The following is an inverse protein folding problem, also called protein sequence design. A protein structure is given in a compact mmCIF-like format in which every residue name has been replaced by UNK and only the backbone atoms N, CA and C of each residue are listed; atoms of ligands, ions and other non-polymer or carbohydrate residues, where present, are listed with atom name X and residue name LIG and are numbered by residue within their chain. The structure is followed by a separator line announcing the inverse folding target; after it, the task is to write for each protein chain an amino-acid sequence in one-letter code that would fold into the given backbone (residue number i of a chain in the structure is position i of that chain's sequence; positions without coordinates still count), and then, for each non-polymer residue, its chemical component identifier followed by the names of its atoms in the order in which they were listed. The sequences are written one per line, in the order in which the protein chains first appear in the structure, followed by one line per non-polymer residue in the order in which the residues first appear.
data_IF_424055825489
#
_entry.id   IF_424055825489
#
_cell.length_a   1.000
_cell.length_b   1.000
_cell.length_c   1.000
_cell.angle_alpha   90.00
_cell.angle_beta   90.00
_cell.angle_gamma   90.00
#
_symmetry.space_group_name_H-M   'P 1'
#
loop_
_entity.id
_entity.type
_entity.pdbx_description
1 polymer ?
#
# COMPACT_ATOMS: atom_id res chain seq x y z
N UNK A 1 -14.29 -2.64 27.19
CA UNK A 1 -13.76 -1.80 26.65
C UNK A 1 -12.79 -0.94 27.54
N UNK A 2 -11.44 -1.10 27.70
CA UNK A 2 -10.76 -0.02 28.81
C UNK A 2 -10.82 0.87 28.04
N UNK A 3 -10.55 2.36 28.57
CA UNK A 3 -10.43 3.27 28.31
C UNK A 3 -9.19 3.96 28.16
N UNK A 4 -8.68 3.68 26.72
CA UNK A 4 -7.11 4.47 26.38
C UNK A 4 -7.14 5.53 26.65
N UNK A 5 -6.25 5.71 28.15
CA UNK A 5 -6.01 7.07 28.53
C UNK A 5 -4.83 7.64 27.28
N UNK A 6 -4.99 8.63 26.92
CA UNK A 6 -4.25 9.11 26.33
C UNK A 6 -3.29 10.26 27.01
N UNK A 7 -2.23 10.02 27.89
CA UNK A 7 -1.44 10.38 28.24
C UNK A 7 -0.78 11.84 27.42
N UNK A 8 -0.65 13.23 27.43
CA UNK A 8 0.22 14.08 26.78
C UNK A 8 1.77 14.00 27.70
N UNK A 9 2.51 13.70 26.58
CA UNK A 9 3.53 13.77 27.65
C UNK A 9 4.62 14.77 27.02
N UNK A 10 4.36 16.08 28.38
CA UNK A 10 5.10 16.64 27.93
C UNK A 10 6.81 16.76 28.99
N UNK A 11 7.52 16.41 27.79
CA UNK A 11 9.04 16.16 28.17
C UNK A 11 9.58 15.69 27.11
N UNK A 12 11.15 15.73 27.44
CA UNK A 12 11.78 15.58 26.32
C UNK A 12 11.60 13.84 25.75
N UNK A 13 11.75 13.91 24.43
CA UNK A 13 11.40 13.09 23.36
C UNK A 13 12.60 11.92 23.95
N UNK A 14 12.09 11.15 24.55
CA UNK A 14 13.08 9.78 24.43
C UNK A 14 12.87 9.41 23.24
N UNK A 15 13.72 9.73 21.47
CA UNK A 15 13.54 8.87 21.04
C UNK A 15 13.62 7.55 20.82
N UNK A 16 12.06 7.07 21.24
CA UNK A 16 12.28 5.52 21.47
C UNK A 16 11.72 5.18 19.98
N UNK A 17 12.31 4.00 19.63
CA UNK A 17 12.15 3.11 18.43
C UNK A 17 10.37 2.57 18.30
N UNK A 18 9.44 2.80 19.69
CA UNK A 18 8.10 2.54 19.73
C UNK A 18 7.19 3.46 19.21
N UNK A 19 5.98 2.62 18.36
CA UNK A 19 5.32 3.44 18.54
C UNK A 19 4.50 4.58 19.61
N UNK A 20 3.75 5.82 18.63
CA UNK A 20 3.04 6.15 19.79
C UNK A 20 1.91 5.30 20.36
N UNK A 21 1.04 4.73 19.98
CA UNK A 21 0.42 3.63 20.40
C UNK A 21 0.66 2.64 20.04
N UNK A 22 1.03 1.41 21.18
CA UNK A 22 1.65 0.33 20.63
C UNK A 22 0.58 -1.06 21.41
N UNK A 23 0.09 -1.99 21.21
CA UNK A 23 -0.84 -2.77 21.45
C UNK A 23 -0.30 -4.21 21.11
N UNK A 24 0.01 -5.13 21.67
CA UNK A 24 0.49 -6.70 21.55
C UNK A 24 -0.32 -7.90 21.62
N UNK A 25 -0.34 -8.54 21.48
CA UNK A 25 -0.84 -10.10 21.40
C UNK A 25 -3.12 -9.41 22.40
N UNK A 26 -3.22 -8.38 21.99
CA UNK A 26 -4.60 -8.12 22.92
C UNK A 26 -5.72 -8.87 21.81
N UNK A 27 -7.01 -9.08 22.76
CA UNK A 27 -7.89 -9.12 21.91
C UNK A 27 -9.78 -8.14 22.61
N UNK A 28 -10.29 -8.01 21.46
CA UNK A 28 -11.29 -7.16 21.66
C UNK A 28 -10.82 -5.32 22.01
N UNK A 29 -9.98 -5.34 21.64
CA UNK A 29 -9.13 -3.78 22.06
C UNK A 29 -9.89 -2.82 20.94
N UNK A 30 -9.62 -1.80 21.18
CA UNK A 30 -10.25 -0.28 20.57
C UNK A 30 -9.33 0.80 20.64
N UNK A 31 -9.30 1.77 19.77
CA UNK A 31 -8.75 3.32 19.80
C UNK A 31 -10.21 4.12 18.96
N UNK A 32 -10.45 4.97 20.06
CA UNK A 32 -11.65 5.23 19.77
C UNK A 32 -11.97 6.87 20.36
N UNK A 33 -12.52 7.43 19.78
CA UNK A 33 -12.96 9.01 19.97
C UNK A 33 -12.87 10.20 18.84
N UNK A 34 -12.88 11.07 19.01
CA UNK A 34 -12.64 12.55 18.11
C UNK A 34 -11.39 13.31 18.33
N UNK A 35 -10.26 12.79 18.54
CA UNK A 35 -9.47 13.44 19.36
C UNK A 35 -8.38 13.77 18.22
N UNK A 36 -6.93 14.36 18.44
CA UNK A 36 -5.94 14.31 17.38
C UNK A 36 -4.86 13.83 17.72
N UNK A 37 -4.43 13.05 17.14
CA UNK A 37 -2.96 12.03 17.62
C UNK A 37 -1.93 12.61 16.86
N UNK A 38 -1.05 13.32 17.47
CA UNK A 38 -0.02 14.79 16.73
C UNK A 38 1.39 14.16 17.19
N UNK A 39 2.35 13.19 16.68
CA UNK A 39 3.81 13.32 17.06
C UNK A 39 5.06 14.18 16.90
N UNK A 40 4.63 15.00 15.94
CA UNK A 40 5.97 15.55 15.64
C UNK A 40 6.54 15.32 15.26
N UNK A 41 6.23 14.51 13.76
CA UNK A 41 6.95 13.57 12.91
C UNK A 41 8.12 14.18 12.15
N UNK A 42 7.59 15.43 11.71
CA UNK A 42 8.84 16.57 10.83
C UNK A 42 10.22 16.67 12.15
N UNK A 43 9.59 17.09 12.85
CA UNK A 43 11.06 17.00 13.65
C UNK A 43 11.51 15.64 14.57
N UNK A 44 11.50 14.70 14.64
CA UNK A 44 11.58 13.50 14.80
C UNK A 44 12.30 12.96 13.59
N UNK A 45 11.85 12.92 12.04
CA UNK A 45 13.05 12.59 10.63
C UNK A 45 13.70 13.63 10.68
N UNK A 46 14.12 14.81 11.14
CA UNK A 46 14.86 15.81 11.18
C UNK A 46 16.11 15.41 11.86
N UNK A 47 15.97 14.80 13.42
CA UNK A 47 16.65 14.54 14.39
C UNK A 47 17.19 12.79 13.80
N UNK A 48 16.79 12.29 13.37
CA UNK A 48 16.88 10.68 12.71
C UNK A 48 17.80 11.04 11.59
N UNK A 49 17.43 11.80 10.81
CA UNK A 49 18.13 12.11 9.34
C UNK A 49 19.71 12.39 9.52
N UNK A 50 20.19 13.36 10.88
CA UNK A 50 21.32 13.81 11.20
C UNK A 50 21.94 12.57 11.85
N UNK A 51 21.34 11.99 12.68
CA UNK A 51 21.99 10.92 13.32
C UNK A 51 22.90 9.92 12.71
N UNK A 52 23.79 9.53 13.56
CA UNK A 52 25.11 8.44 12.94
C UNK A 52 24.37 7.23 12.90
N UNK A 53 22.81 7.01 14.00
CA UNK A 53 22.65 5.81 14.10
C UNK A 53 21.56 5.38 13.34
N UNK A 54 21.43 6.65 12.31
CA UNK A 54 20.55 6.15 10.74
C UNK A 54 20.75 4.61 10.57
N UNK A 55 20.18 4.12 9.66
CA UNK A 55 19.92 2.86 8.70
C UNK A 55 19.57 1.57 9.27
N UNK A 56 19.28 1.69 10.14
CA UNK A 56 18.48 0.52 11.26
C UNK A 56 16.92 -0.65 10.48
N UNK A 57 16.46 0.26 9.24
CA UNK A 57 15.84 -0.39 8.42
C UNK A 57 16.99 -1.52 7.70
N UNK A 58 17.94 -0.82 6.66
CA UNK A 58 18.93 -1.34 6.28
C UNK A 58 19.22 -3.04 6.58
N UNK A 59 20.08 -2.83 7.71
CA UNK A 59 20.66 -3.78 8.89
C UNK A 59 19.32 -4.62 9.14
N UNK A 60 18.29 -4.80 9.06
CA UNK A 60 16.91 -5.15 9.58
C UNK A 60 16.88 -6.01 8.11
N UNK A 61 16.72 -5.80 7.08
CA UNK A 61 16.79 -5.98 6.07
C UNK A 61 17.26 -7.14 5.51
N UNK A 62 18.90 -7.18 5.97
CA UNK A 62 20.03 -7.75 5.81
C UNK A 62 19.85 -8.93 6.80
N UNK A 63 19.65 -8.73 8.43
CA UNK A 63 20.16 -9.68 9.20
C UNK A 63 18.34 -10.66 9.09
N UNK A 64 17.90 -10.06 8.13
CA UNK A 64 16.22 -11.38 7.30
C UNK A 64 16.78 -12.13 6.91
N UNK A 65 17.76 -11.53 5.43
CA UNK A 65 18.23 -12.35 4.61
C UNK A 65 19.54 -13.41 4.65
N UNK A 66 20.45 -13.04 5.77
CA UNK A 66 20.87 -14.20 6.53
C UNK A 66 20.28 -14.75 7.74
N UNK A 67 19.00 -14.77 7.66
CA UNK A 67 18.32 -15.40 9.02
C UNK A 67 18.43 -15.77 9.74
N UNK A 68 19.06 -14.31 10.45
CA UNK A 68 19.37 -14.17 11.94
C UNK A 68 18.17 -14.35 12.41
N UNK A 69 18.18 -14.65 14.25
CA UNK A 69 16.77 -15.04 14.56
C UNK A 69 15.91 -13.80 15.26
N UNK A 70 14.36 -13.62 15.02
CA UNK A 70 13.79 -12.41 15.22
C UNK A 70 14.16 -11.85 16.76
N UNK A 71 14.34 -12.92 17.63
CA UNK A 71 15.04 -12.46 19.27
C UNK A 71 16.15 -11.22 19.40
N UNK A 72 16.99 -11.88 17.97
CA UNK A 72 18.53 -11.47 17.97
C UNK A 72 18.92 -10.23 17.65
N UNK A 73 17.39 -9.67 16.53
CA UNK A 73 16.99 -8.82 16.07
C UNK A 73 17.21 -7.39 16.96
N UNK A 74 18.41 -7.03 17.83
CA UNK A 74 17.91 -5.58 18.46
C UNK A 74 18.35 -4.24 17.83
N UNK A 75 17.73 -3.54 17.92
CA UNK A 75 17.59 -1.80 17.64
C UNK A 75 17.61 -1.23 18.62
N UNK A 76 18.15 -0.07 18.84
CA UNK A 76 17.99 1.13 19.74
C UNK A 76 19.19 1.85 19.79
N UNK A 77 20.32 2.14 20.84
CA UNK A 77 21.67 2.42 20.62
C UNK A 77 21.99 1.68 19.64
N UNK A 78 22.53 3.18 19.15
CA UNK A 78 23.32 3.17 17.62
C UNK A 78 22.87 2.83 16.36
N UNK A 79 21.55 2.11 16.51
CA UNK A 79 20.90 1.63 15.21
C UNK A 79 19.67 2.13 15.52
N UNK A 80 18.65 3.05 14.90
CA UNK A 80 17.36 3.76 15.18
C UNK A 80 16.45 3.09 13.71
N UNK A 81 15.44 2.84 13.88
CA UNK A 81 14.36 2.68 12.95
C UNK A 81 13.13 3.40 13.38
N UNK A 82 12.73 4.20 12.11
CA UNK A 82 11.45 5.18 12.30
C UNK A 82 10.04 4.25 12.64
N UNK A 83 9.61 5.02 13.78
CA UNK A 83 8.62 3.86 14.06
C UNK A 83 6.94 4.13 13.28
N UNK A 84 6.10 3.17 13.24
CA UNK A 84 5.00 3.60 12.90
C UNK A 84 4.12 4.70 13.90
N UNK A 85 2.99 5.16 13.54
CA UNK A 85 2.39 6.27 14.62
C UNK A 85 1.23 5.07 15.60
N UNK A 86 0.28 4.50 14.86
CA UNK A 86 -0.31 3.68 15.61
C UNK A 86 -0.26 2.25 15.67
N UNK A 87 0.18 1.39 15.56
CA UNK A 87 0.49 -0.45 15.57
C UNK A 87 0.07 -1.43 16.66
N UNK A 88 -0.65 -2.22 16.22
CA UNK A 88 -1.63 -3.12 16.41
C UNK A 88 -0.47 -4.58 16.22
N UNK A 89 -0.33 -5.22 17.10
CA UNK A 89 0.57 -6.29 16.72
C UNK A 89 -0.01 -7.53 17.16
N UNK A 90 -0.64 -8.63 16.73
CA UNK A 90 -0.49 -9.95 16.91
C UNK A 90 -1.93 -10.22 17.74
N UNK A 91 -3.31 -9.14 17.29
CA UNK A 91 -4.07 -8.64 18.45
C UNK A 91 -5.54 -8.79 17.67
N UNK A 92 -6.18 -9.25 18.00
CA UNK A 92 -7.83 -9.99 17.35
C UNK A 92 -9.00 -9.21 18.14
N UNK A 93 -9.58 -8.68 17.01
CA UNK A 93 -10.92 -7.84 17.39
C UNK A 93 -10.38 -6.75 17.54
N UNK A 94 -9.99 -5.89 16.92
CA UNK A 94 -9.53 -4.56 16.65
C UNK A 94 -10.50 -3.54 16.09
N UNK A 95 -10.64 -2.34 16.60
CA UNK A 95 -11.33 -1.30 15.99
C UNK A 95 -10.30 -0.48 16.43
N UNK A 96 -10.58 0.81 15.25
CA UNK A 96 -9.52 1.97 15.03
C UNK A 96 -10.63 2.62 14.77
N UNK A 97 -11.18 3.98 15.16
CA UNK A 97 -12.74 4.37 15.21
C UNK A 97 -12.33 6.23 15.56
N UNK A 98 -12.99 6.98 14.55
CA UNK A 98 -13.13 8.50 14.64
C UNK A 98 -12.23 9.78 14.87
N UNK A 99 -10.92 9.16 15.28
CA UNK A 99 -9.54 9.72 15.47
C UNK A 99 -8.71 10.40 14.38
N UNK A 100 -8.37 11.09 14.15
CA UNK A 100 -7.54 12.35 12.88
C UNK A 100 -5.87 12.11 13.80
N UNK A 101 -5.48 11.59 13.00
CA UNK A 101 -3.81 11.76 12.54
C UNK A 101 -3.15 12.47 11.70
N UNK A 102 -2.50 13.08 13.18
CA UNK A 102 -1.11 14.17 11.82
C UNK A 102 0.19 13.99 11.85
N UNK A 103 1.16 14.25 11.29
CA UNK A 103 2.48 14.43 11.09
C UNK A 103 2.93 13.46 11.89
N UNK A 104 2.60 12.21 11.17
CA UNK A 104 3.40 10.92 11.76
C UNK A 104 5.66 10.96 11.10
N UNK A 105 6.01 10.25 12.07
CA UNK A 105 7.22 9.77 11.34
C UNK A 105 7.60 8.57 10.46
N UNK A 106 6.45 7.63 10.12
CA UNK A 106 6.65 6.82 9.42
C UNK A 106 5.25 6.39 9.30
N UNK A 107 4.50 5.10 8.81
CA UNK A 107 3.40 4.47 8.97
C UNK A 107 2.60 4.86 9.41
N UNK A 108 1.39 5.15 9.19
CA UNK A 108 0.34 6.12 9.97
C UNK A 108 -0.18 4.59 11.25
N UNK A 109 -1.13 4.01 10.39
CA UNK A 109 -1.81 3.22 10.74
C UNK A 109 -1.40 1.62 10.18
N UNK A 110 -0.42 1.19 11.63
CA UNK A 110 0.12 -0.46 11.00
C UNK A 110 -0.37 -1.79 11.89
N UNK A 111 -1.75 -1.80 11.55
CA UNK A 111 -2.00 -3.77 12.42
C UNK A 111 -0.51 -4.24 11.42
N UNK A 112 -0.14 -5.54 12.15
CA UNK A 112 0.54 -6.34 11.92
C UNK A 112 -0.09 -7.63 12.57
N UNK A 113 0.00 -8.82 11.79
CA UNK A 113 -0.45 -10.09 12.17
C UNK A 113 -1.73 -10.11 13.09
N UNK A 114 -2.57 -9.04 12.61
CA UNK A 114 -3.90 -8.78 12.94
C UNK A 114 -5.11 -9.89 12.82
N UNK A 115 -6.08 -10.13 13.42
CA UNK A 115 -7.12 -10.76 12.50
C UNK A 115 -8.69 -10.00 13.02
N UNK A 116 -9.60 -9.15 11.74
CA UNK A 116 -11.09 -9.13 12.26
C UNK A 116 -10.39 -7.30 12.71
N UNK A 117 -9.78 -6.52 12.16
CA UNK A 117 -9.32 -5.13 12.08
C UNK A 117 -10.30 -4.47 11.34
N UNK A 118 -11.01 -3.16 12.25
CA UNK A 118 -12.06 -1.90 11.86
C UNK A 118 -11.07 -1.06 12.11
N UNK A 119 -11.58 -0.34 10.71
CA UNK A 119 -10.49 0.79 10.70
C UNK A 119 -11.51 2.08 9.85
N UNK A 120 -12.55 2.44 10.85
CA UNK A 120 -13.78 3.14 10.74
C UNK A 120 -13.52 5.11 11.03
N UNK A 121 -14.28 5.61 9.98
CA UNK A 121 -13.82 7.43 10.40
C UNK A 121 -13.23 8.06 10.62
N UNK A 122 -12.24 7.25 9.85
CA UNK A 122 -10.72 7.81 10.53
C UNK A 122 -9.99 9.06 9.15
N UNK A 123 -9.64 10.14 10.40
CA UNK A 123 -8.82 11.06 9.10
C UNK A 123 -7.40 10.90 9.10
N UNK A 124 -6.56 10.50 8.25
CA UNK A 124 -5.57 10.77 8.34
C UNK A 124 -4.66 12.21 7.59
N UNK A 125 -4.28 12.68 8.03
CA UNK A 125 -3.60 14.08 7.64
C UNK A 125 -2.28 14.35 7.32
N UNK A 126 -1.21 13.85 6.68
CA UNK A 126 0.21 13.35 7.36
C UNK A 126 0.83 13.17 5.82
N UNK A 127 1.81 14.22 6.04
CA UNK A 127 2.58 14.46 4.61
C UNK A 127 4.07 14.36 4.77
N UNK A 128 4.68 13.74 5.37
CA UNK A 128 6.32 13.28 5.50
C UNK A 128 6.62 12.12 4.30
N UNK A 129 7.46 12.00 4.32
CA UNK A 129 8.05 10.62 3.87
C UNK A 129 7.83 9.64 4.30
N UNK A 130 7.41 8.13 3.50
CA UNK A 130 7.05 7.16 3.93
C UNK A 130 5.60 7.55 5.18
N UNK A 131 4.71 8.39 5.15
CA UNK A 131 3.34 8.74 5.75
C UNK A 131 2.67 7.88 4.39
N UNK A 132 2.25 6.31 4.64
CA UNK A 132 1.58 5.74 4.44
C UNK A 132 0.54 5.61 4.77
N UNK A 133 -1.05 6.00 4.63
CA UNK A 133 -2.26 6.45 5.92
C UNK A 133 -2.48 4.76 6.23
N UNK A 134 -2.82 3.86 6.17
CA UNK A 134 -3.30 2.42 6.71
C UNK A 134 -2.34 1.12 5.69
N UNK A 135 -1.46 0.58 6.73
CA UNK A 135 -1.11 -0.88 6.34
C UNK A 135 -1.20 -1.53 6.44
N UNK A 136 -2.23 -2.33 6.62
CA UNK A 136 -2.28 -4.01 6.52
C UNK A 136 -1.19 -4.70 6.53
N UNK A 137 -0.58 -5.18 7.46
CA UNK A 137 0.36 -6.22 7.35
C UNK A 137 0.20 -7.78 7.72
N UNK A 138 0.12 -8.65 6.77
CA UNK A 138 -0.07 -10.07 7.17
C UNK A 138 -1.49 -10.42 8.58
N UNK A 139 -2.35 -9.64 7.49
CA UNK A 139 -3.58 -8.79 8.59
C UNK A 139 -5.04 -9.49 7.71
N UNK A 140 -5.76 -10.80 8.55
CA UNK A 140 -7.05 -11.24 7.70
C UNK A 140 -8.31 -10.73 8.37
N UNK A 141 -9.56 -10.48 7.91
CA UNK A 141 -10.88 -10.33 7.88
C UNK A 141 -10.91 -8.46 8.13
N UNK A 142 -10.09 -7.73 7.14
CA UNK A 142 -9.65 -6.21 7.92
C UNK A 142 -11.29 -5.14 7.10
N UNK A 143 -11.28 -4.57 7.41
CA UNK A 143 -12.57 -3.66 7.29
C UNK A 143 -11.93 -2.02 7.32
N UNK A 144 -11.35 -1.25 6.16
CA UNK A 144 -11.16 -0.04 6.18
C UNK A 144 -12.72 0.95 5.52
N UNK A 145 -13.12 1.32 6.13
CA UNK A 145 -14.53 2.40 5.86
C UNK A 145 -14.40 3.52 6.17
N UNK A 146 -15.22 4.58 5.36
CA UNK A 146 -15.62 6.26 5.59
C UNK A 146 -14.27 6.87 6.36
N UNK A 147 -13.37 6.53 5.95
CA UNK A 147 -12.26 7.01 6.05
C UNK A 147 -11.49 8.02 4.88
N UNK A 148 -10.62 9.47 5.63
CA UNK A 148 -10.20 10.10 4.89
C UNK A 148 -8.46 10.00 4.94
N UNK A 149 -7.83 10.07 3.93
CA UNK A 149 -6.10 9.80 3.67
C UNK A 149 -5.83 10.65 3.22
N UNK A 150 -4.94 11.81 3.44
CA UNK A 150 -4.14 12.63 2.96
C UNK A 150 -2.90 12.85 2.79
N UNK A 151 -1.58 11.96 2.51
CA UNK A 151 -0.74 11.17 2.90
C UNK A 151 0.27 11.81 1.57
N UNK A 152 1.53 11.56 3.02
CA UNK A 152 3.08 11.83 1.90
C UNK A 152 3.52 10.76 0.94
N UNK A 153 2.54 9.72 1.48
CA UNK A 153 2.87 8.12 0.98
C UNK A 153 1.72 7.90 0.66
N UNK A 154 1.28 6.25 0.21
CA UNK A 154 0.69 5.31 -0.23
C UNK A 154 -0.80 5.73 0.93
N UNK A 155 -2.02 5.81 0.45
CA UNK A 155 -2.75 6.25 1.26
C UNK A 155 -3.34 5.21 1.91
N UNK A 156 -3.78 3.61 1.45
CA UNK A 156 -3.51 2.63 2.05
C UNK A 156 -2.28 2.11 1.42
N UNK A 157 -1.85 1.23 1.97
CA UNK A 157 -0.74 -0.18 1.69
C UNK A 157 -0.60 -1.58 2.12
N UNK A 158 -1.10 -2.15 1.23
CA UNK A 158 -1.40 -3.77 1.78
C UNK A 158 0.08 -4.53 1.96
N UNK A 159 0.14 -5.09 2.61
CA UNK A 159 1.57 -5.48 2.72
C UNK A 159 1.40 -6.94 3.68
N UNK A 160 2.44 -8.07 3.36
CA UNK A 160 2.80 -9.25 3.81
C UNK A 160 4.24 -9.51 4.35
N UNK A 161 5.03 -9.24 4.78
CA UNK A 161 6.08 -8.96 4.71
C UNK A 161 7.05 -8.82 3.96
N UNK A 162 8.30 -9.26 4.24
CA UNK A 162 9.27 -8.54 3.22
C UNK A 162 10.15 -9.64 2.93
N UNK A 163 10.89 -10.26 1.73
CA UNK A 163 11.49 -11.28 1.43
C UNK A 163 11.90 -12.29 2.05
N UNK A 164 12.79 -13.29 2.35
CA UNK A 164 12.93 -14.05 3.49
C UNK A 164 12.21 -14.22 4.09
N UNK A 165 12.17 -13.09 5.33
CA UNK A 165 10.79 -12.93 6.49
C UNK A 165 9.54 -13.22 6.37
N UNK A 166 8.96 -12.59 5.09
CA UNK A 166 7.68 -12.72 4.85
C UNK A 166 7.53 -13.91 4.26
N UNK A 167 8.48 -15.00 4.15
CA UNK A 167 8.10 -16.10 3.32
C UNK A 167 8.33 -17.33 4.77
N UNK A 168 9.12 -16.50 5.45
CA UNK A 168 9.17 -17.69 6.51
C UNK A 168 7.74 -17.59 7.15
N UNK A 169 7.51 -16.52 7.98
CA UNK A 169 6.21 -15.87 8.60
C UNK A 169 4.78 -17.08 7.70
N UNK A 170 5.07 -16.60 6.34
CA UNK A 170 3.99 -17.19 5.46
C UNK A 170 2.50 -16.83 5.96
N UNK A 171 2.19 -15.66 5.94
CA UNK A 171 1.06 -15.38 6.83
C UNK A 171 0.45 -14.05 5.01
N UNK A 172 -0.69 -14.59 4.59
CA UNK A 172 -0.87 -13.64 3.41
C UNK A 172 -1.89 -12.32 4.20
N UNK A 173 -2.16 -11.42 3.70
CA UNK A 173 -2.66 -10.33 3.71
C UNK A 173 -4.18 -10.77 3.00
N UNK A 174 -5.38 -10.78 3.71
CA UNK A 174 -6.58 -11.67 3.05
C UNK A 174 -7.75 -11.46 3.64
N UNK A 175 -8.94 -11.28 2.69
CA UNK A 175 -10.28 -11.39 3.32
C UNK A 175 -10.12 -9.59 3.20
N UNK A 176 -9.72 -8.61 2.75
CA UNK A 176 -9.63 -7.10 2.75
C UNK A 176 -10.74 -6.43 2.14
N UNK A 177 -11.90 -5.51 2.76
CA UNK A 177 -12.33 -4.97 1.96
C UNK A 177 -12.76 -3.46 2.17
N UNK A 178 -12.46 -2.31 1.28
CA UNK A 178 -12.20 -1.22 1.58
C UNK A 178 -13.38 -0.43 0.98
N UNK A 179 -13.82 0.28 1.44
CA UNK A 179 -15.14 0.98 1.05
C UNK A 179 -15.46 2.52 1.18
N UNK A 180 -15.95 3.25 0.79
CA UNK A 180 -16.42 4.79 1.30
C UNK A 180 -15.07 5.43 1.72
N UNK A 181 -13.44 5.34 1.21
CA UNK A 181 -12.96 6.40 1.44
C UNK A 181 -12.51 7.42 0.44
N UNK A 182 -12.09 8.69 0.88
CA UNK A 182 -11.66 9.61 0.21
C UNK A 182 -10.00 9.41 0.61
N UNK A 183 -8.91 9.71 -1.01
CA UNK A 183 -7.67 8.90 -0.91
C UNK A 183 -7.01 10.56 -1.90
N UNK A 184 -6.22 11.08 -0.99
CA UNK A 184 -5.34 12.04 -1.32
C UNK A 184 -3.96 11.48 -1.66
N UNK A 185 -3.15 11.51 -2.47
CA UNK A 185 -1.87 11.04 -1.90
C UNK A 185 -1.02 11.73 -2.74
N UNK A 186 0.46 12.28 -1.95
CA UNK A 186 2.09 12.03 -3.03
C UNK A 186 2.01 10.93 -3.54
N UNK A 187 1.69 9.43 -3.29
CA UNK A 187 2.14 8.15 -3.72
C UNK A 187 0.56 7.40 -4.37
N UNK A 188 0.59 6.50 -3.88
CA UNK A 188 -0.80 6.03 -4.63
C UNK A 188 -2.02 5.74 -3.62
N UNK A 189 -3.08 5.93 -4.63
CA UNK A 189 -4.49 5.61 -3.55
C UNK A 189 -4.16 4.06 -2.61
N UNK A 190 -3.98 3.06 -3.80
CA UNK A 190 -4.29 1.77 -2.82
C UNK A 190 -2.88 1.04 -3.62
N UNK A 191 -2.55 0.72 -2.68
CA UNK A 191 -1.72 0.10 -2.58
C UNK A 191 -0.98 -1.34 -2.43
N UNK A 192 -0.32 -2.31 -3.32
CA UNK A 192 -0.13 -3.58 -2.53
C UNK A 192 1.27 -3.78 -2.96
N UNK A 193 2.30 -3.61 -1.60
CA UNK A 193 3.61 -4.09 -1.80
C UNK A 193 4.17 -2.44 -1.54
N UNK A 194 5.65 -2.70 -1.71
CA UNK A 194 6.45 -3.41 -2.09
C UNK A 194 6.49 -4.57 -1.39
N UNK A 195 6.21 -4.64 0.28
CA UNK A 195 6.50 -5.94 1.18
C UNK A 195 5.16 -6.85 0.92
N UNK A 196 4.94 -7.80 0.00
CA UNK A 196 4.02 -8.76 -0.19
C UNK A 196 4.20 -10.40 -0.15
N UNK A 197 5.67 -10.13 0.35
CA UNK A 197 6.36 -11.78 0.41
C UNK A 197 5.28 -12.69 0.90
N UNK A 198 4.69 -13.02 1.90
CA UNK A 198 3.50 -13.66 2.23
C UNK A 198 2.48 -13.86 1.66
N UNK A 199 2.10 -12.97 0.62
CA UNK A 199 0.55 -12.73 -0.87
C UNK A 199 -0.21 -12.14 0.12
N UNK A 200 -0.66 -11.47 -0.87
CA UNK A 200 -2.74 -11.08 -0.77
C UNK A 200 -3.00 -10.90 -1.62
N UNK A 201 -4.22 -11.47 -1.07
CA UNK A 201 -5.61 -12.23 -1.60
C UNK A 201 -6.95 -11.81 -1.35
N UNK A 202 -7.74 -11.95 -1.98
CA UNK A 202 -9.47 -11.09 -1.56
C UNK A 202 -9.63 -10.11 -0.77
N UNK A 203 -9.17 -9.46 -1.79
CA UNK A 203 -8.87 -7.96 -1.76
C UNK A 203 -10.73 -7.53 -2.52
N UNK A 204 -10.93 -6.62 -1.80
CA UNK A 204 -12.20 -5.86 -2.34
C UNK A 204 -12.04 -4.38 -1.79
N UNK A 205 -12.86 -3.28 -2.58
CA UNK A 205 -12.29 -2.05 -2.81
C UNK A 205 -13.74 -1.47 -4.09
N UNK A 206 -14.38 -0.68 -3.03
CA UNK A 206 -15.61 -0.12 -3.72
C UNK A 206 -16.13 1.36 -3.02
N UNK A 207 -16.78 2.13 -4.05
CA UNK A 207 -17.50 3.35 -3.90
C UNK A 207 -16.61 4.49 -2.86
N UNK A 208 -14.91 4.91 -3.85
CA UNK A 208 -14.00 5.78 -3.37
C UNK A 208 -13.65 6.26 -4.25
N UNK A 209 -13.24 7.45 -3.50
CA UNK A 209 -12.85 8.89 -4.36
C UNK A 209 -11.49 8.80 -4.25
N UNK A 210 -10.82 9.27 -4.91
CA UNK A 210 -9.42 10.12 -5.40
C UNK A 210 -9.43 11.07 -5.74
N UNK A 211 -8.59 11.84 -5.06
CA UNK A 211 -8.26 13.47 -5.51
C UNK A 211 -7.08 13.63 -5.97
N UNK A 212 -5.74 13.51 -5.86
CA UNK A 212 -4.96 13.75 -6.71
C UNK A 212 -4.03 12.75 -6.07
N UNK A 213 -3.42 11.20 -6.86
CA UNK A 213 -2.66 10.20 -6.49
C UNK A 213 -1.68 10.48 -7.38
N UNK A 214 -0.54 9.72 -7.32
CA UNK A 214 0.55 9.13 -8.77
C UNK A 214 -0.26 8.12 -9.60
N UNK A 215 -0.69 6.90 -8.90
CA UNK A 215 -1.17 5.83 -9.61
C UNK A 215 -2.94 5.51 -8.35
N UNK A 216 -4.24 5.24 -8.94
CA UNK A 216 -4.90 4.90 -8.11
C UNK A 216 -4.88 3.48 -7.54
N UNK A 217 -4.68 2.85 -8.46
CA UNK A 217 -3.80 1.52 -7.91
C UNK A 217 -2.72 0.84 -8.19
N UNK A 218 -1.81 0.61 -7.33
CA UNK A 218 -0.38 0.29 -7.46
C UNK A 218 -0.33 -0.99 -7.52
N UNK A 219 0.37 -2.13 -8.11
CA UNK A 219 0.55 -3.37 -7.38
C UNK A 219 2.23 -3.40 -7.90
N UNK A 220 2.89 -3.60 -6.80
CA UNK A 220 4.30 -3.41 -6.58
C UNK A 220 5.47 -4.90 -5.93
N UNK A 221 6.43 -5.17 -6.65
CA UNK A 221 7.64 -5.54 -5.88
C UNK A 221 8.70 -5.86 -6.98
N UNK A 222 9.89 -6.52 -6.52
CA UNK A 222 10.95 -6.62 -7.28
C UNK A 222 10.97 -8.03 -7.30
N UNK A 223 12.53 -8.62 -7.96
CA UNK A 223 12.55 -10.16 -8.20
C UNK A 223 13.54 -10.64 -6.59
N UNK A 224 13.13 -9.62 -5.45
CA UNK A 224 13.68 -10.69 -4.35
C UNK A 224 12.71 -10.95 -3.36
N UNK A 225 11.31 -10.25 -4.02
CA UNK A 225 10.01 -10.71 -3.27
C UNK A 225 9.40 -11.82 -3.18
N UNK A 226 9.53 -12.53 -3.87
CA UNK A 226 8.58 -13.55 -3.95
C UNK A 226 7.17 -13.34 -4.16
N UNK A 227 6.39 -14.17 -3.24
CA UNK A 227 4.90 -14.22 -3.09
C UNK A 227 3.96 -13.94 -4.56
N UNK A 228 2.43 -13.44 -3.66
CA UNK A 228 1.57 -13.99 -4.68
C UNK A 228 0.33 -12.45 -4.51
N UNK A 229 0.12 -12.19 -5.89
CA UNK A 229 -1.14 -11.03 -5.13
C UNK A 229 -2.12 -11.57 -6.24
N UNK A 230 -3.34 -12.09 -5.65
CA UNK A 230 -4.33 -12.60 -6.65
C UNK A 230 -5.86 -12.24 -6.15
N UNK A 231 -6.98 -12.32 -7.02
CA UNK A 231 -8.18 -12.32 -6.28
C UNK A 231 -8.04 -10.71 -5.57
N UNK A 232 -8.10 -9.72 -6.38
CA UNK A 232 -8.23 -8.29 -6.24
C UNK A 232 -9.78 -7.95 -7.05
N UNK A 233 -10.21 -7.57 -6.49
CA UNK A 233 -11.54 -6.97 -6.71
C UNK A 233 -11.74 -5.40 -6.87
N UNK A 234 -11.95 -4.44 -7.33
CA UNK A 234 -12.85 -2.87 -7.36
C UNK A 234 -13.59 -2.85 -8.27
N UNK A 235 -14.46 -1.84 -7.75
CA UNK A 235 -15.80 -1.35 -8.18
C UNK A 235 -16.11 -0.03 -7.72
N UNK A 236 -16.71 1.01 -9.01
CA UNK A 236 -17.65 2.07 -8.48
C UNK A 236 -16.05 3.11 -8.17
N UNK A 237 -15.46 3.24 -8.50
CA UNK A 237 -13.94 4.32 -8.04
C UNK A 237 -13.85 5.20 -9.41
N UNK A 238 -13.62 6.41 -8.45
CA UNK A 238 -13.70 8.13 -9.78
C UNK A 238 -12.31 8.95 -9.08
N UNK A 239 -11.38 8.91 -9.67
CA UNK A 239 -10.18 9.30 -9.79
C UNK A 239 -10.34 11.10 -10.59
N UNK A 240 -9.91 12.03 -9.73
CA UNK A 240 -9.92 13.00 -10.45
C UNK A 240 -8.59 13.29 -11.48
N UNK A 241 -7.26 12.97 -10.72
CA UNK A 241 -6.39 12.82 -11.25
C UNK A 241 -4.92 11.58 -10.94
N UNK A 242 -4.41 11.16 -11.61
CA UNK A 242 -3.57 10.06 -11.62
C UNK A 242 -2.46 10.83 -12.65
N UNK A 243 -1.09 10.71 -11.78
CA UNK A 243 0.06 11.39 -12.35
C UNK A 243 0.68 10.07 -13.08
N UNK A 244 1.00 8.77 -12.87
CA UNK A 244 1.63 7.89 -13.17
C UNK A 244 0.50 6.95 -14.17
N UNK A 245 -0.50 6.14 -13.35
CA UNK A 245 -1.29 5.40 -14.14
C UNK A 245 -3.11 5.36 -13.09
N UNK A 246 -4.18 5.05 -13.61
CA UNK A 246 -4.84 5.06 -13.19
C UNK A 246 -4.91 3.24 -12.39
N UNK A 247 -4.27 2.60 -13.69
CA UNK A 247 -3.79 1.10 -12.45
C UNK A 247 -2.21 0.81 -13.14
N UNK A 248 -1.91 0.26 -12.43
CA UNK A 248 0.15 0.65 -12.90
C UNK A 248 0.27 -0.90 -11.69
N UNK A 249 0.78 -1.80 -12.50
CA UNK A 249 1.76 -3.17 -12.47
C UNK A 249 3.20 -2.96 -12.66
N UNK A 250 4.38 -3.20 -11.67
CA UNK A 250 5.60 -2.95 -11.90
C UNK A 250 6.36 -4.31 -11.41
N UNK A 251 7.05 -5.26 -11.60
CA UNK A 251 7.54 -6.08 -10.85
C UNK A 251 9.39 -5.37 -10.79
N UNK A 252 9.86 -4.65 -11.76
CA UNK A 252 11.05 -3.78 -11.66
C UNK A 252 10.90 -2.77 -10.13
N UNK A 253 10.58 -3.11 -9.59
CA UNK A 253 10.68 -2.18 -8.24
C UNK A 253 11.93 -2.00 -7.69
N UNK A 254 12.12 -0.83 -7.10
CA UNK A 254 13.52 -0.19 -6.67
C UNK A 254 13.95 -1.20 -5.42
N UNK A 255 15.39 -1.62 -5.25
CA UNK A 255 15.94 -2.23 -3.96
C UNK A 255 16.04 -3.45 -3.37
N UNK A 256 16.18 -4.21 -5.41
CA UNK A 256 16.36 -5.42 -5.89
C UNK A 256 18.27 -5.55 -5.37
N UNK A 257 18.40 -6.63 -4.91
CA UNK A 257 19.29 -7.06 -4.61
C UNK A 257 20.43 -8.84 -5.26
N UNK A 258 19.36 -8.75 -6.29
CA UNK A 258 20.42 -9.93 -7.21
C UNK A 258 18.95 -11.56 -6.49
N UNK A 259 18.15 -11.02 -5.98
CA UNK A 259 17.58 -12.68 -5.65
C UNK A 259 17.12 -13.00 -6.96
N UNK A 260 16.38 -14.25 -7.04
CA UNK A 260 15.42 -14.72 -8.07
C UNK A 260 14.23 -15.56 -7.79
N UNK A 261 13.46 -14.34 -6.97
CA UNK A 261 12.41 -14.82 -6.52
C UNK A 261 11.37 -13.71 -7.16
N UNK A 262 11.00 -13.75 -8.33
CA UNK A 262 9.80 -13.06 -8.83
C UNK A 262 8.17 -12.92 -8.38
N UNK A 263 7.77 -12.04 -7.93
CA UNK A 263 6.28 -11.72 -7.34
C UNK A 263 5.37 -12.49 -8.22
N UNK A 264 4.38 -13.23 -8.13
CA UNK A 264 3.32 -13.19 -8.87
C UNK A 264 2.12 -12.04 -9.21
N UNK A 265 1.33 -11.72 -9.88
CA UNK A 265 0.63 -10.57 -9.86
C UNK A 265 -0.38 -11.10 -10.99
N UNK A 266 -1.83 -12.06 -10.13
CA UNK A 266 -3.12 -12.44 -11.15
C UNK A 266 -4.51 -12.01 -11.09
N UNK A 267 -5.37 -12.41 -11.32
CA UNK A 267 -6.61 -12.34 -10.90
C UNK A 267 -7.25 -11.20 -10.55
N UNK A 268 -7.29 -10.07 -11.33
CA UNK A 268 -7.17 -8.45 -11.35
C UNK A 268 -8.83 -8.03 -12.04
N UNK A 269 -9.95 -8.08 -11.13
CA UNK A 269 -11.20 -7.93 -11.71
C UNK A 269 -11.64 -6.62 -11.47
N UNK A 270 -11.18 -5.44 -11.92
CA UNK A 270 -11.38 -3.70 -12.22
C UNK A 270 -12.54 -3.02 -12.75
N UNK A 271 -13.67 -2.85 -12.06
CA UNK A 271 -15.16 -2.61 -12.77
C UNK A 271 -15.39 -1.00 -12.55
N UNK A 272 -16.18 -0.47 -13.57
CA UNK A 272 -17.03 1.04 -13.64
C UNK A 272 -15.59 1.85 -12.72
N UNK A 273 -15.05 2.08 -13.26
CA UNK A 273 -13.85 3.19 -12.91
C UNK A 273 -13.89 4.71 -13.66
N UNK A 274 -13.56 5.21 -13.23
CA UNK A 274 -13.42 6.52 -14.36
C UNK A 274 -12.23 7.61 -13.82
N UNK A 275 -11.93 8.40 -14.43
CA UNK A 275 -10.52 8.87 -14.01
C UNK A 275 -10.82 10.38 -15.43
N UNK A 276 -10.51 11.45 -14.27
CA UNK A 276 -10.69 12.83 -15.29
C UNK A 276 -9.19 12.74 -16.18
N UNK A 277 -8.26 12.91 -15.49
CA UNK A 277 -7.33 13.28 -15.84
C UNK A 277 -5.63 12.04 -15.39
N UNK A 278 -5.22 11.34 -16.58
CA UNK A 278 -3.92 10.03 -15.89
C UNK A 278 -3.31 10.95 -17.08
N UNK A 279 -1.87 11.59 -16.50
CA UNK A 279 -0.85 12.20 -16.98
C UNK A 279 0.06 11.47 -17.80
N UNK A 280 0.39 10.29 -17.31
CA UNK A 280 1.19 9.37 -18.02
C UNK A 280 0.36 8.71 -19.11
N UNK A 281 0.15 7.54 -18.23
CA UNK A 281 -0.75 6.34 -18.97
C UNK A 281 -2.33 6.15 -18.46
N UNK A 282 -3.32 6.00 -19.23
CA UNK A 282 -4.71 4.80 -18.38
C UNK A 282 -4.15 3.54 -17.43
N UNK A 283 -3.47 2.88 -18.46
CA UNK A 283 -2.76 1.16 -17.99
C UNK A 283 -1.29 0.92 -17.97
N UNK A 284 -0.67 1.26 -16.90
CA UNK A 284 0.31 1.04 -16.90
C UNK A 284 0.77 -0.57 -16.48
N UNK A 285 1.53 -1.26 -17.30
CA UNK A 285 1.70 -2.95 -16.89
C UNK A 285 3.51 -3.36 -17.27
N UNK A 286 4.05 -3.66 -16.06
CA UNK A 286 5.30 -4.42 -16.08
C UNK A 286 5.27 -5.50 -15.64
N UNK A 287 5.33 -6.51 -16.49
CA UNK A 287 6.05 -7.52 -15.82
C UNK A 287 7.08 -8.32 -15.90
N UNK A 288 7.97 -9.19 -15.93
CA UNK A 288 8.65 -9.95 -16.04
C UNK A 288 8.44 -11.54 -16.82
N UNK A 289 9.64 -11.33 -17.94
CA UNK A 289 9.43 -12.90 -18.49
C UNK A 289 9.13 -14.16 -17.69
N UNK A 290 9.67 -14.46 -16.71
CA UNK A 290 9.35 -15.24 -15.56
C UNK A 290 8.21 -15.28 -14.80
N UNK A 291 7.55 -14.02 -14.88
CA UNK A 291 6.40 -13.81 -14.02
C UNK A 291 5.23 -13.04 -14.63
N UNK A 292 5.13 -12.92 -15.65
CA UNK A 292 3.69 -11.62 -16.67
C UNK A 292 3.22 -11.66 -15.51
N UNK A 293 2.64 -10.36 -15.64
CA UNK A 293 0.99 -10.16 -15.19
C UNK A 293 -0.07 -10.76 -15.90
N UNK A 294 -0.77 -11.40 -15.10
CA UNK A 294 -1.86 -12.04 -15.71
C UNK A 294 -3.02 -11.95 -15.37
N UNK A 295 -3.87 -12.44 -16.19
CA UNK A 295 -5.39 -12.09 -16.32
C UNK A 295 -6.02 -10.57 -15.57
N UNK A 296 -5.78 -9.94 -15.54
CA UNK A 296 -6.35 -8.81 -15.52
C UNK A 296 -7.22 -7.90 -16.57
N UNK A 297 -8.82 -8.09 -15.74
CA UNK A 297 -9.77 -7.65 -16.26
C UNK A 297 -10.23 -6.37 -16.08
N UNK A 298 -10.37 -5.19 -16.65
CA UNK A 298 -10.79 -4.03 -16.76
C UNK A 298 -12.49 -4.39 -17.59
N UNK A 299 -13.61 -3.42 -16.94
CA UNK A 299 -14.93 -3.46 -17.73
C UNK A 299 -15.32 -2.08 -16.87
N UNK A 300 -16.11 -1.92 -18.28
CA UNK A 300 -16.49 -0.21 -17.83
C UNK A 300 -15.99 0.98 -17.40
N UNK A 301 -14.70 1.05 -17.82
CA UNK A 301 -13.53 1.94 -17.75
C UNK A 301 -13.59 3.35 -18.31
N UNK A 302 -13.71 4.67 -17.97
CA UNK A 302 -13.64 6.08 -18.28
C UNK A 302 -12.21 6.74 -18.17
N UNK A 303 -11.47 7.11 -19.11
CA UNK A 303 -10.62 8.02 -19.14
C UNK A 303 -10.87 9.03 -19.78
N UNK A 304 -11.31 10.18 -19.17
CA UNK A 304 -11.31 11.26 -20.17
C UNK A 304 -10.20 12.15 -20.49
N UNK A 305 -9.30 12.17 -20.10
CA UNK A 305 -7.46 12.59 -20.78
C UNK A 305 -6.46 11.66 -20.25
N UNK A 306 -5.54 11.26 -20.83
CA UNK A 306 -4.36 10.62 -20.78
C UNK A 306 -3.68 10.92 -21.93
N UNK A 307 -2.31 11.09 -21.86
CA UNK A 307 -1.02 11.39 -22.84
C UNK A 307 -1.43 9.93 -23.24
N UNK A 308 -1.45 9.00 -22.79
CA UNK A 308 -1.36 7.34 -23.79
C UNK A 308 -2.41 6.49 -23.11
N UNK A 309 -3.19 5.70 -24.02
CA UNK A 309 -4.29 4.70 -23.44
C UNK A 309 -3.50 3.18 -22.34
N UNK A 310 -2.02 3.13 -22.50
CA UNK A 310 -1.39 1.93 -22.18
C UNK A 310 -0.33 1.65 -22.43
N UNK A 311 0.59 1.42 -21.12
CA UNK A 311 2.01 1.23 -21.83
C UNK A 311 2.19 -0.64 -21.14
N UNK A 312 2.53 -1.27 -21.99
CA UNK A 312 2.54 -3.05 -21.46
C UNK A 312 3.51 -3.73 -21.59
N UNK A 313 3.85 -4.38 -21.08
CA UNK A 313 5.47 -5.53 -21.25
C UNK A 313 4.75 -6.57 -19.80
N UNK A 314 5.36 -7.82 -20.78
CA UNK A 314 5.26 -8.92 -20.28
C UNK A 314 3.61 -9.46 -19.19
N UNK A 315 2.97 -9.04 -20.16
CA UNK A 315 1.47 -8.81 -19.26
C UNK A 315 0.62 -9.43 -20.63
N UNK A 316 -0.23 -11.10 -19.66
CA UNK A 316 -0.98 -11.97 -20.31
C UNK A 316 -2.62 -11.88 -20.13
N UNK A 317 -3.33 -12.22 -20.72
CA UNK A 317 -4.23 -12.67 -20.42
C UNK A 317 -5.47 -10.94 -20.19
N UNK A 318 -4.27 -10.21 -20.37
CA UNK A 318 -5.41 -8.78 -20.62
C UNK A 318 -6.55 -8.56 -21.04
N UNK A 319 -7.91 -8.35 -20.35
CA UNK A 319 -9.04 -8.27 -21.23
C UNK A 319 -9.77 -6.49 -20.82
N UNK A 320 -9.77 -5.59 -21.86
CA UNK A 320 -10.61 -4.85 -21.99
C UNK A 320 -11.98 -4.55 -22.55
N UNK A 321 -13.04 -4.61 -21.84
CA UNK A 321 -14.38 -4.65 -21.66
C UNK A 321 -14.66 -3.18 -21.28
N UNK A 322 -15.36 -2.43 -22.84
CA UNK A 322 -16.16 -1.18 -23.09
C UNK A 322 -14.96 -0.35 -22.06
N UNK A 323 -14.05 -0.32 -22.26
CA UNK A 323 -12.70 0.58 -21.72
C UNK A 323 -12.61 1.51 -23.23
N UNK A 324 -12.65 3.12 -22.38
CA UNK A 324 -12.66 4.47 -23.12
C UNK A 324 -11.77 5.04 -22.50
N UNK A 325 -10.63 6.01 -23.59
CA UNK A 325 -9.64 6.23 -23.08
C UNK A 325 -9.98 7.89 -24.13
N UNK A 326 -9.26 8.57 -23.65
CA UNK A 326 -9.85 10.06 -24.95
C UNK A 326 -10.53 10.13 -26.07
N UNK A 327 -11.76 9.06 -25.33
CA UNK A 327 -13.43 9.51 -26.02
C UNK A 327 -13.51 8.30 -27.29
N UNK A 328 -12.26 7.42 -27.19
CA UNK A 328 -11.62 6.01 -28.12
C UNK A 328 -12.05 4.96 -27.05
N UNK A 329 -13.19 4.27 -27.85
CA UNK A 329 -12.69 2.69 -27.47
C UNK A 329 -11.59 1.90 -27.59
N UNK A 330 -11.27 1.35 -26.57
CA UNK A 330 -9.78 0.40 -26.60
C UNK A 330 -10.86 -0.97 -27.41
N UNK A 331 -9.38 -1.86 -28.08
CA UNK A 331 -9.97 -3.32 -28.43
C UNK A 331 -10.18 -3.88 -27.18
N UNK A 332 -10.64 -5.03 -27.26
CA UNK A 332 -11.17 -6.26 -25.99
C UNK A 332 -9.48 -6.88 -25.81
N UNK A 333 -8.93 -6.79 -26.33
CA UNK A 333 -7.66 -7.55 -26.99
C UNK A 333 -6.79 -6.73 -27.38
N UNK A 334 -5.90 -5.66 -26.32
CA UNK A 334 -4.95 -5.06 -27.20
C UNK A 334 -3.53 -6.41 -27.67
N UNK A 335 -2.95 -5.83 -28.71
CA UNK A 335 -2.07 -6.89 -28.99
C UNK A 335 -1.04 -7.47 -28.30
N UNK A 336 -0.90 -7.78 -27.65
CA UNK A 336 0.10 -8.43 -26.38
C UNK A 336 1.53 -9.02 -27.34
N UNK A 337 2.99 -8.69 -26.81
CA UNK A 337 4.22 -8.77 -27.52
C UNK A 337 4.54 -10.08 -26.07
N UNK A 338 5.06 -11.12 -26.38
CA UNK A 338 6.11 -11.63 -25.14
C UNK A 338 7.21 -10.46 -25.08
N UNK A 339 8.01 -9.74 -25.94
CA UNK A 339 9.16 -8.86 -25.90
C UNK A 339 9.20 -7.96 -25.61
N UNK A 340 7.66 -7.05 -25.87
CA UNK A 340 7.45 -5.61 -26.77
C UNK A 340 6.72 -4.67 -25.65
N UNK A 341 7.25 -3.45 -25.83
CA UNK A 341 6.70 -2.32 -25.45
C UNK A 341 5.24 -2.26 -26.22
N UNK A 342 4.26 -2.70 -26.29
CA UNK A 342 2.93 -2.26 -27.00
C UNK A 342 2.26 -0.86 -26.35
N UNK A 343 2.83 0.38 -27.21
CA UNK A 343 2.57 1.52 -26.85
C UNK A 343 0.98 1.77 -27.43
N UNK A 344 -0.07 2.06 -27.61
CA UNK A 344 -0.96 2.24 -28.34
C UNK A 344 -0.96 4.00 -28.56
N UNK A 345 -0.48 4.97 -29.37
CA UNK A 345 -0.89 6.02 -30.07
C UNK A 345 -2.03 6.27 -30.55
N UNK A 346 -2.92 7.09 -29.32
CA UNK A 346 -4.10 7.39 -30.28
C UNK A 346 -3.86 9.02 -31.24
N UNK A 347 -3.99 8.81 -32.15
CA UNK A 347 -3.84 9.96 -33.16
C UNK A 347 -4.82 11.01 -32.62
N UNK A 348 -4.56 12.05 -32.29
CA UNK A 348 -5.23 13.31 -32.41
C UNK A 348 -6.11 13.55 -33.63
#
# INVERSE_FOLDING_TARGET
YLPVVLTRFEGTLLMGHSPRIYVRGAKNVALTGQGTIDRNGRDTLTIMRNSPARGGSGTLRQMGADGVPVEQRVFGEGKWMRPSMIQFLECTDVLIEGVRVIDSPFWVIHPVLCRNVTVRGVTVDSHNGNNDGCDPDSCSDVLIENCVFRTGDDAIAIKSGRDRDGWTVGRPSENIVIRNVTMGSRHSGLCIGSEMSGGVRNVFVEDCQLESVASAFYFKGNLDRGGQVERIYARRLHAKKVREGLVRFETGYHGYRGGNAPPRFRDFHLTDLSCDEAVAYGIYSEGVAAAPIENVRLERVRIHKAKAPFWLKFTEGLRLQDVEVNGVRLPEQPPLTPEGEVKLKISS
#
